data_IF_957312615891
#
_entry.id   IF_957312615891
#
_cell.length_a   1.000
_cell.length_b   1.000
_cell.length_c   1.000
_cell.angle_alpha   90.00
_cell.angle_beta   90.00
_cell.angle_gamma   90.00
#
_symmetry.space_group_name_H-M   'P 1'
#
loop_
_entity.id
_entity.type
_entity.pdbx_description
1 polymer ?
#
# COMPACT_ATOMS: atom_id res chain seq x y z
N UNK A 1 0.74 -0.93 4.45
CA UNK A 1 2.38 -0.78 5.35
C UNK A 1 1.76 -1.00 6.94
N UNK A 2 2.89 -0.67 7.63
CA UNK A 2 2.74 -0.66 9.06
C UNK A 2 3.62 -2.45 9.55
N UNK A 3 3.36 -3.49 8.74
CA UNK A 3 3.43 -4.82 9.05
C UNK A 3 5.06 -4.86 8.38
N UNK A 4 5.15 -5.43 6.68
CA UNK A 4 6.12 -5.36 5.97
C UNK A 4 7.00 -4.15 5.92
N UNK A 5 6.94 -2.80 5.83
CA UNK A 5 7.43 -1.60 5.50
C UNK A 5 7.08 -0.47 6.53
N UNK A 6 8.13 0.15 6.91
CA UNK A 6 7.57 1.56 7.50
C UNK A 6 7.12 2.61 6.66
N UNK A 7 6.35 3.68 6.86
CA UNK A 7 5.47 4.35 6.80
C UNK A 7 6.12 5.57 6.74
N UNK A 8 6.95 6.70 5.72
CA UNK A 8 7.67 7.77 6.21
C UNK A 8 6.62 9.11 5.95
N UNK A 9 5.57 9.32 6.38
CA UNK A 9 5.04 10.15 5.68
C UNK A 9 5.33 11.71 5.97
N UNK A 10 6.06 12.24 7.23
CA UNK A 10 6.49 13.71 6.99
C UNK A 10 7.53 13.79 6.30
N UNK A 11 8.71 12.40 5.82
CA UNK A 11 9.93 12.83 4.94
C UNK A 11 9.24 13.31 3.39
N UNK A 12 8.20 12.59 3.12
CA UNK A 12 7.64 12.58 1.60
C UNK A 12 6.68 13.96 2.06
N UNK A 13 6.03 14.08 2.78
CA UNK A 13 5.56 15.66 2.77
C UNK A 13 6.42 16.88 2.84
N UNK A 14 7.42 16.63 3.52
CA UNK A 14 9.03 17.62 3.78
C UNK A 14 8.91 18.15 2.13
N UNK A 15 9.59 16.66 1.45
CA UNK A 15 10.17 16.82 0.30
C UNK A 15 9.69 17.27 -0.73
N UNK A 16 8.05 17.05 -0.85
CA UNK A 16 6.79 17.32 -2.45
C UNK A 16 6.93 19.53 -1.38
N UNK A 17 6.89 19.33 -0.13
CA UNK A 17 6.53 20.81 -0.06
C UNK A 17 7.67 21.69 -0.25
N UNK A 18 9.09 21.26 0.23
CA UNK A 18 10.18 21.71 -0.72
C UNK A 18 10.16 22.62 -2.10
N UNK A 19 9.65 21.65 -2.83
CA UNK A 19 8.88 21.50 -4.15
C UNK A 19 7.83 22.81 -4.69
N UNK A 20 7.16 23.00 -3.78
CA UNK A 20 5.56 23.59 -3.93
C UNK A 20 5.54 24.91 -3.02
N UNK A 21 4.90 25.86 -4.01
CA UNK A 21 4.60 26.99 -3.35
C UNK A 21 3.43 26.99 -2.48
N UNK A 22 2.90 25.67 -1.91
CA UNK A 22 2.09 25.66 -1.08
C UNK A 22 2.34 25.30 0.58
N UNK A 23 1.76 25.27 1.39
CA UNK A 23 1.85 24.68 2.60
C UNK A 23 1.94 23.39 2.63
N UNK A 24 3.07 22.84 3.59
CA UNK A 24 3.21 21.66 4.13
C UNK A 24 1.59 21.19 4.74
N UNK A 25 0.56 21.37 5.37
CA UNK A 25 -0.59 21.21 5.62
C UNK A 25 -1.30 20.80 4.37
N UNK A 26 -1.17 21.67 3.47
CA UNK A 26 -2.03 21.49 2.23
C UNK A 26 -1.70 20.17 1.51
N UNK A 27 -0.30 20.57 1.45
CA UNK A 27 0.45 19.14 0.69
C UNK A 27 0.26 17.19 1.58
N UNK A 28 0.17 17.70 2.78
CA UNK A 28 -0.41 16.49 3.33
C UNK A 28 -1.56 15.99 3.33
N UNK A 29 -2.79 17.20 3.14
CA UNK A 29 -4.09 16.85 2.87
C UNK A 29 -4.13 15.75 1.80
N UNK A 30 -3.61 16.95 0.43
CA UNK A 30 -3.20 16.04 -0.97
C UNK A 30 -3.19 14.67 -1.12
N UNK A 31 -1.93 14.06 0.09
CA UNK A 31 -1.06 13.21 -0.09
C UNK A 31 -1.11 12.03 1.00
N UNK A 32 -2.01 12.63 1.66
CA UNK A 32 -2.23 11.50 2.83
C UNK A 32 -3.38 10.74 2.78
N UNK A 33 -4.58 11.77 2.30
CA UNK A 33 -6.21 11.29 2.36
C UNK A 33 -6.43 11.85 1.04
N UNK A 34 -5.75 12.35 0.05
CA UNK A 34 -6.44 13.38 -1.17
C UNK A 34 -7.09 11.84 -2.05
N UNK A 35 -8.07 12.65 -3.16
CA UNK A 35 -8.77 11.42 -3.74
C UNK A 35 -8.22 11.41 -4.75
N UNK A 36 -7.13 12.12 -5.49
CA UNK A 36 -6.02 11.58 -6.56
C UNK A 36 -5.33 10.50 -6.13
N UNK A 37 -4.70 10.43 -4.86
CA UNK A 37 -4.16 8.90 -4.50
C UNK A 37 -5.09 7.81 -4.00
N UNK A 38 -6.11 7.83 -3.98
CA UNK A 38 -7.17 7.31 -3.76
C UNK A 38 -7.44 6.70 -4.89
N UNK A 39 -7.87 7.25 -6.27
CA UNK A 39 -7.91 6.89 -7.66
C UNK A 39 -7.03 6.25 -7.94
N UNK A 40 -5.47 6.50 -7.67
CA UNK A 40 -4.25 5.73 -7.78
C UNK A 40 -4.36 4.11 -7.26
N UNK A 41 -4.09 4.18 -6.28
CA UNK A 41 -4.46 2.85 -5.56
C UNK A 41 -5.91 2.13 -5.63
N UNK A 42 -7.32 2.24 -6.54
CA UNK A 42 -7.85 1.71 -7.65
C UNK A 42 -7.46 1.49 -8.77
N UNK A 43 -6.60 1.88 -9.22
CA UNK A 43 -6.43 1.67 -10.14
C UNK A 43 -7.06 2.33 -11.65
N UNK A 44 -7.00 3.35 -11.35
CA UNK A 44 -8.69 4.59 -12.28
C UNK A 44 -7.27 5.40 -12.99
N UNK A 45 -6.22 6.17 -12.22
CA UNK A 45 -4.70 6.48 -12.98
C UNK A 45 -4.30 5.52 -13.18
N UNK A 46 -3.60 5.72 -14.47
CA UNK A 46 -1.95 5.09 -14.46
C UNK A 46 -1.04 5.87 -14.19
N UNK A 47 0.20 5.45 -13.63
CA UNK A 47 1.22 6.08 -13.04
C UNK A 47 1.40 7.54 -13.86
N UNK A 48 2.09 7.70 -14.77
CA UNK A 48 2.28 8.90 -15.10
C UNK A 48 0.97 9.72 -15.61
N UNK A 49 -0.50 9.58 -15.22
CA UNK A 49 -1.56 10.49 -15.05
C UNK A 49 -1.90 10.84 -13.53
N UNK A 50 -1.09 9.84 -12.87
CA UNK A 50 -1.41 10.20 -11.30
C UNK A 50 -0.29 11.04 -11.04
N UNK A 51 0.89 11.09 -11.33
CA UNK A 51 2.27 12.08 -11.65
C UNK A 51 1.72 13.43 -12.03
N UNK A 52 0.68 13.84 -13.27
CA UNK A 52 0.41 14.89 -13.72
C UNK A 52 -0.62 15.21 -12.77
N UNK A 53 -1.61 14.96 -12.36
CA UNK A 53 -2.71 15.43 -11.62
C UNK A 53 -2.19 15.91 -9.98
N UNK A 54 -0.81 14.79 -9.52
CA UNK A 54 -0.01 15.67 -8.27
C UNK A 54 0.13 17.15 -8.55
N UNK A 55 1.52 16.49 -9.33
CA UNK A 55 2.01 17.57 -9.74
C UNK A 55 1.32 19.64 -10.03
N UNK A 56 0.58 19.05 -11.20
CA UNK A 56 -1.34 20.06 -11.22
C UNK A 56 -1.63 20.76 -10.04
N UNK A 57 -1.90 19.76 -9.10
CA UNK A 57 -1.96 19.87 -7.47
C UNK A 57 -1.34 20.79 -6.82
N UNK A 58 0.18 20.47 -7.09
CA UNK A 58 0.73 20.50 -5.80
C UNK A 58 1.29 21.92 -6.22
N UNK A 59 1.23 22.55 -8.02
CA UNK A 59 2.25 23.23 -8.06
C UNK A 59 3.51 22.96 -8.41
N UNK A 60 4.06 22.10 -8.68
CA UNK A 60 5.53 21.44 -8.81
C UNK A 60 5.71 20.78 -10.39
N UNK A 61 7.16 21.88 -10.55
CA UNK A 61 7.62 21.43 -11.76
C UNK A 61 8.32 20.12 -11.33
N UNK A 62 8.52 18.82 -11.79
CA UNK A 62 9.27 18.18 -11.68
C UNK A 62 8.61 16.48 -12.80
N UNK A 63 10.03 15.72 -13.08
CA UNK A 63 10.01 14.50 -14.40
C UNK A 63 8.92 13.53 -13.61
N UNK A 64 8.63 12.52 -14.39
CA UNK A 64 8.44 11.53 -13.54
C UNK A 64 9.62 10.42 -13.08
N UNK A 65 10.41 10.46 -13.34
CA UNK A 65 11.44 9.48 -12.34
C UNK A 65 11.61 10.63 -11.20
N UNK A 66 12.06 11.68 -11.15
CA UNK A 66 12.51 12.42 -9.75
C UNK A 66 11.30 12.43 -8.63
N UNK A 67 10.07 12.37 -9.67
CA UNK A 67 8.35 12.50 -8.73
C UNK A 67 8.52 10.79 -8.41
N UNK A 68 8.65 9.77 -8.77
CA UNK A 68 9.04 8.36 -8.22
C UNK A 68 9.65 8.28 -7.50
N UNK A 69 11.01 8.83 -7.41
CA UNK A 69 11.93 9.10 -6.27
C UNK A 69 11.18 9.56 -4.86
N UNK A 70 10.84 10.61 -5.04
CA UNK A 70 10.18 11.42 -3.82
C UNK A 70 9.16 10.14 -3.19
N UNK A 71 8.20 9.87 -4.30
CA UNK A 71 7.48 8.97 -3.86
C UNK A 71 7.60 7.96 -3.18
N UNK A 72 8.80 6.87 -3.54
CA UNK A 72 9.67 5.48 -2.91
C UNK A 72 10.18 5.99 -1.83
N UNK A 73 10.21 7.41 -1.25
CA UNK A 73 10.55 7.83 0.27
C UNK A 73 9.56 7.85 1.32
N UNK A 74 8.11 7.63 0.67
CA UNK A 74 7.32 6.85 1.72
C UNK A 74 7.43 5.94 2.43
N UNK A 75 8.51 4.93 1.74
CA UNK A 75 8.79 3.39 2.12
C UNK A 75 10.05 3.14 2.40
N UNK A 76 10.06 2.06 3.85
CA UNK A 76 11.11 1.69 4.23
C UNK A 76 11.35 0.41 4.65
N UNK A 77 12.36 -1.13 4.74
CA UNK A 77 11.83 -2.06 5.08
C UNK A 77 11.95 -2.55 6.33
N UNK A 78 10.72 -3.07 6.76
CA UNK A 78 10.53 -3.07 8.09
C UNK A 78 11.79 -5.16 8.74
N UNK A 79 12.96 -4.98 8.77
CA UNK A 79 14.11 -5.64 8.32
C UNK A 79 13.46 -6.89 9.61
N UNK A 80 12.77 -6.39 11.29
CA UNK A 80 12.58 -6.94 11.38
C UNK A 80 11.24 -8.23 11.33
N UNK A 81 10.80 -8.24 10.32
CA UNK A 81 9.70 -9.42 10.02
C UNK A 81 10.29 -9.87 9.55
N UNK A 82 11.53 -10.26 9.00
CA UNK A 82 11.98 -11.08 7.67
C UNK A 82 12.02 -12.46 8.40
N UNK A 83 12.30 -12.70 9.89
CA UNK A 83 12.69 -14.09 10.18
C UNK A 83 11.46 -14.99 10.64
N UNK A 84 10.06 -13.73 10.75
CA UNK A 84 9.14 -14.05 11.31
C UNK A 84 8.33 -14.57 10.10
N UNK A 85 8.59 -13.85 8.77
CA UNK A 85 8.11 -14.46 7.60
C UNK A 85 8.73 -15.77 7.01
N UNK A 86 10.09 -15.59 6.88
CA UNK A 86 10.86 -16.86 7.11
C UNK A 86 10.21 -18.32 7.58
N UNK A 87 10.06 -18.03 8.79
CA UNK A 87 9.47 -19.20 9.27
C UNK A 87 7.91 -19.71 9.05
N UNK A 88 7.47 -18.70 9.00
CA UNK A 88 5.77 -18.65 8.48
C UNK A 88 5.67 -19.70 7.15
N UNK A 89 6.60 -19.57 6.22
CA UNK A 89 6.52 -19.92 4.75
C UNK A 89 6.42 -20.99 5.18
N UNK A 90 7.21 -21.73 5.44
CA UNK A 90 7.47 -23.09 6.39
C UNK A 90 6.01 -24.17 6.51
N UNK A 91 5.15 -23.52 6.69
CA UNK A 91 4.03 -23.81 7.20
C UNK A 91 2.75 -23.49 6.75
N UNK A 92 2.51 -22.66 6.34
CA UNK A 92 1.98 -21.72 5.81
C UNK A 92 1.68 -21.07 4.29
N UNK A 93 0.83 -21.09 3.72
CA UNK A 93 0.74 -20.32 2.24
C UNK A 93 0.72 -18.72 2.67
N UNK A 94 1.53 -17.74 2.21
CA UNK A 94 1.38 -16.73 1.91
C UNK A 94 1.16 -15.60 1.42
N UNK A 95 0.11 -14.67 1.41
CA UNK A 95 -0.68 -13.95 0.94
C UNK A 95 -0.93 -12.57 0.99
N UNK A 96 0.17 -11.68 -0.10
CA UNK A 96 0.02 -10.16 0.75
C UNK A 96 -1.17 -9.24 -0.21
N UNK A 97 -2.43 -9.22 0.97
CA UNK A 97 -3.44 -7.99 0.90
C UNK A 97 -2.86 -6.64 0.95
N UNK A 98 -2.71 -5.76 -0.18
CA UNK A 98 -2.35 -4.28 -0.08
C UNK A 98 -3.04 -3.26 -0.69
N UNK A 99 -2.88 -1.93 0.60
CA UNK A 99 -3.16 -0.54 -0.78
C UNK A 99 -2.09 -0.18 -0.78
N UNK A 100 -1.84 -0.22 -2.16
CA UNK A 100 -0.89 0.35 -2.85
C UNK A 100 -1.30 0.93 -4.06
N UNK A 101 -0.29 1.53 -4.78
CA UNK A 101 -0.12 2.43 -5.90
C UNK A 101 0.80 1.42 -6.62
N UNK A 102 0.98 1.51 -8.34
CA UNK A 102 2.22 1.00 -9.17
C UNK A 102 2.92 1.56 -9.14
N UNK A 103 3.73 2.64 -8.50
CA UNK A 103 4.96 2.88 -8.77
C UNK A 103 5.64 2.51 -7.34
N UNK A 104 4.97 2.09 -5.68
CA UNK A 104 5.22 1.94 -4.55
C UNK A 104 5.68 0.11 -5.08
N UNK A 105 4.67 -0.08 -5.29
CA UNK A 105 4.46 -1.61 -5.57
C UNK A 105 5.55 -2.20 -6.71
N UNK A 106 6.17 -1.55 -7.52
CA UNK A 106 7.20 -2.00 -8.68
C UNK A 106 8.47 -1.81 -7.71
N UNK A 107 8.86 -0.76 -7.14
CA UNK A 107 9.81 -0.34 -5.93
C UNK A 107 9.64 -1.49 -4.90
N UNK A 108 9.20 -1.82 -4.25
CA UNK A 108 8.92 -2.27 -2.95
C UNK A 108 9.37 -3.93 -3.64
N UNK A 109 9.05 -4.60 -5.00
CA UNK A 109 9.62 -5.22 -5.06
C UNK A 109 10.79 -5.97 -5.58
N UNK A 110 11.52 -4.44 -6.08
CA UNK A 110 12.91 -4.48 -6.35
C UNK A 110 13.89 -4.55 -5.20
N UNK A 111 13.03 -3.43 -4.16
CA UNK A 111 14.14 -3.75 -2.69
C UNK A 111 14.15 -4.56 -1.50
N UNK A 112 12.92 -4.63 -1.52
CA UNK A 112 12.31 -5.86 0.02
C UNK A 112 11.84 -7.24 -0.30
N UNK A 113 13.25 -7.76 0.32
CA UNK A 113 14.00 -9.42 -0.49
C UNK A 113 12.50 -10.22 0.66
N UNK A 114 11.60 -9.35 1.65
CA UNK A 114 10.41 -10.31 2.04
C UNK A 114 9.53 -10.75 1.11
N UNK A 115 9.65 -10.02 0.08
CA UNK A 115 8.15 -10.03 -1.07
C UNK A 115 8.27 -11.61 -1.77
N UNK A 116 9.69 -11.76 -1.78
CA UNK A 116 10.11 -13.25 -1.96
C UNK A 116 9.36 -14.56 -1.95
N UNK A 117 8.89 -14.44 -0.32
CA UNK A 117 8.40 -15.15 0.43
C UNK A 117 6.70 -15.38 0.82
N UNK A 118 6.37 -14.45 -0.55
CA UNK A 118 4.85 -14.61 -0.76
C UNK A 118 4.42 -15.10 -1.92
N UNK A 119 3.19 -16.16 -1.94
CA UNK A 119 2.88 -16.91 -2.47
C UNK A 119 2.07 -15.92 -4.13
N UNK A 120 1.27 -15.18 -3.68
CA UNK A 120 0.65 -14.31 -4.31
C UNK A 120 0.34 -12.65 -3.58
N UNK A 121 -0.45 -11.86 -4.57
CA UNK A 121 -0.41 -10.58 -4.18
C UNK A 121 -1.60 -9.84 -4.89
N UNK A 122 -2.16 -9.50 -3.83
CA UNK A 122 -3.59 -9.37 -3.95
C UNK A 122 -3.26 -7.63 -4.59
N UNK A 123 -2.94 -6.52 -4.91
CA UNK A 123 -3.16 -5.02 -5.02
C UNK A 123 -4.21 -4.71 -5.27
N UNK A 124 -4.27 -3.71 -4.60
CA UNK A 124 -5.76 -2.52 -4.80
C UNK A 124 -5.80 -2.20 -5.90
N UNK A 125 -4.99 -1.48 -6.73
CA UNK A 125 -4.65 -1.03 -8.08
C UNK A 125 -4.80 -1.99 -8.98
N UNK A 126 -4.98 -2.79 -8.74
CA UNK A 126 -5.55 -4.54 -9.78
C UNK A 126 -6.61 -4.62 -9.27
N UNK A 127 -7.32 -4.71 -8.18
CA UNK A 127 -8.30 -5.57 -7.92
C UNK A 127 -9.41 -4.34 -8.39
N UNK A 128 -9.00 -2.63 -8.15
CA UNK A 128 -9.88 -1.81 -8.05
C UNK A 128 -10.99 -1.39 -6.39
N UNK A 129 -10.64 -2.55 -5.64
CA UNK A 129 -11.10 -2.37 -4.27
C UNK A 129 -9.79 -2.40 -3.22
N UNK A 130 -10.43 -1.32 -2.17
CA UNK A 130 -9.25 -1.24 -1.12
C UNK A 130 -9.77 -1.66 0.03
N UNK A 131 -9.05 -1.92 0.72
CA UNK A 131 -9.58 -1.93 2.88
C UNK A 131 -9.66 -1.15 3.29
N UNK A 132 -10.39 -0.56 3.74
CA UNK A 132 -11.57 -1.60 4.76
C UNK A 132 -12.72 -2.50 4.34
N UNK A 133 -13.08 -2.08 2.68
CA UNK A 133 -14.13 -2.50 2.28
C UNK A 133 -14.22 -4.34 2.46
N UNK A 134 -15.24 -4.86 2.77
CA UNK A 134 -15.28 -6.05 3.03
C UNK A 134 -14.99 -6.84 1.60
N UNK A 135 -15.59 -6.45 0.39
CA UNK A 135 -15.14 -6.71 -0.68
C UNK A 135 -14.07 -7.24 -1.10
N UNK A 136 -12.95 -5.94 -0.41
CA UNK A 136 -11.59 -6.40 -1.00
C UNK A 136 -11.14 -7.93 -0.28
N UNK A 137 -11.58 -8.36 0.85
CA UNK A 137 -11.43 -9.72 1.79
C UNK A 137 -11.97 -10.63 0.68
N UNK A 138 -13.53 -11.07 0.58
CA UNK A 138 -14.04 -11.80 -0.32
C UNK A 138 -14.00 -12.26 -1.66
N UNK A 139 -13.21 -11.23 -2.07
CA UNK A 139 -12.34 -11.21 -3.73
C UNK A 139 -11.43 -11.89 -2.68
N UNK A 140 -10.26 -11.70 -2.54
CA UNK A 140 -9.22 -12.53 -1.70
C UNK A 140 -9.36 -13.86 -1.80
N UNK A 141 -10.43 -14.10 -0.41
CA UNK A 141 -11.07 -16.01 -0.44
C UNK A 141 -11.54 -16.37 -1.66
N UNK A 142 -12.65 -15.84 -2.68
CA UNK A 142 -12.64 -16.40 -3.72
C UNK A 142 -11.32 -16.73 -4.80
N UNK A 143 -10.42 -16.15 -4.81
CA UNK A 143 -9.40 -15.87 -5.53
C UNK A 143 -8.58 -17.14 -4.83
N UNK A 144 -7.98 -17.50 -3.78
CA UNK A 144 -7.08 -18.14 -3.26
C UNK A 144 -7.80 -19.80 -2.89
N UNK A 145 -9.28 -19.32 -3.16
CA UNK A 145 -10.00 -20.59 -2.87
C UNK A 145 -9.94 -21.32 -1.77
N UNK A 146 -9.72 -20.12 -0.62
CA UNK A 146 -9.76 -21.23 1.04
C UNK A 146 -11.00 -20.68 1.92
N UNK A 147 -11.37 -20.95 3.01
CA UNK A 147 -12.93 -20.63 3.69
C UNK A 147 -11.93 -19.77 4.46
N UNK A 148 -13.11 -18.59 5.29
CA UNK A 148 -12.30 -17.56 5.70
C UNK A 148 -11.89 -18.44 7.33
N UNK A 149 -12.82 -19.48 7.88
CA UNK A 149 -11.66 -20.17 9.06
C UNK A 149 -10.51 -19.94 8.98
N UNK A 150 -10.15 -20.84 8.10
CA UNK A 150 -8.74 -21.43 7.84
C UNK A 150 -7.54 -20.32 7.55
N UNK A 151 -7.83 -19.09 7.30
CA UNK A 151 -7.35 -17.77 7.03
C UNK A 151 -7.06 -17.13 7.97
N UNK A 152 -5.58 -16.32 8.42
CA UNK A 152 -5.34 -15.26 9.68
C UNK A 152 -4.89 -14.03 8.69
N UNK A 153 -5.20 -12.97 8.76
CA UNK A 153 -5.07 -11.76 8.52
C UNK A 153 -4.39 -11.13 9.53
N UNK A 154 -3.44 -10.13 9.28
CA UNK A 154 -2.46 -8.87 9.92
C UNK A 154 -2.49 -7.91 9.36
N UNK A 155 -3.26 -6.73 10.38
CA UNK A 155 -2.95 -5.42 9.91
C UNK A 155 -2.81 -4.56 10.45
N UNK A 156 -1.92 -3.70 10.80
CA UNK A 156 -2.19 -2.65 11.72
C UNK A 156 -2.81 -1.50 11.81
N UNK A 157 -3.82 -1.79 10.95
CA UNK A 157 -5.24 -0.78 11.36
C UNK A 157 -6.54 -1.49 11.84
N UNK A 158 -6.51 -0.68 13.39
CA UNK A 158 -8.27 -1.54 13.52
C UNK A 158 -9.16 -2.02 12.79
N UNK A 159 -9.43 -0.72 11.48
CA UNK A 159 -10.74 -0.78 10.58
C UNK A 159 -11.00 -1.98 9.42
N UNK A 160 -9.01 -2.16 8.80
CA UNK A 160 -9.43 -3.18 8.40
C UNK A 160 -9.06 -4.63 9.17
N UNK A 161 -8.90 -4.52 10.38
CA UNK A 161 -9.09 -5.83 10.84
C UNK A 161 -10.05 -6.01 11.60
N UNK A 162 -11.13 -4.94 11.38
CA UNK A 162 -12.33 -5.55 12.23
C UNK A 162 -13.32 -5.62 10.70
N UNK A 163 -13.09 -5.00 9.71
CA UNK A 163 -13.77 -5.58 7.70
C UNK A 163 -13.52 -7.08 8.18
N UNK A 164 -12.08 -7.15 8.17
CA UNK A 164 -11.72 -8.83 7.69
C UNK A 164 -12.62 -9.95 8.45
N UNK A 165 -12.61 -9.11 9.87
CA UNK A 165 -13.73 -10.52 11.05
C UNK A 165 -14.93 -10.47 10.39
N UNK A 166 -16.13 -9.02 9.46
CA UNK A 166 -16.90 -9.27 9.22
C UNK A 166 -17.44 -10.62 8.09
N UNK A 167 -16.18 -10.69 7.55
CA UNK A 167 -15.90 -11.72 6.42
C UNK A 167 -15.80 -13.20 7.04
N UNK A 168 -15.35 -13.77 8.41
CA UNK A 168 -15.27 -14.65 8.74
C UNK A 168 -14.02 -15.16 9.26
N UNK A 169 -12.69 -13.91 8.77
CA UNK A 169 -11.66 -14.25 8.74
C UNK A 169 -11.15 -14.46 10.22
N UNK A 170 -10.30 -15.11 10.72
CA UNK A 170 -9.53 -14.80 11.61
C UNK A 170 -8.87 -13.48 11.62
N UNK A 171 -8.84 -12.63 12.35
CA UNK A 171 -7.83 -11.19 12.32
C UNK A 171 -7.18 -10.45 13.38
N UNK A 172 -5.68 -9.78 13.59
CA UNK A 172 -4.91 -9.60 14.36
C UNK A 172 -4.72 -8.24 14.10
N UNK A 173 -4.73 -7.01 15.02
CA UNK A 173 -3.84 -6.07 15.10
C UNK A 173 -2.43 -5.96 15.14
#
# INVERSE_FOLDING_TARGET
GGILVHLHWDGLCESLAGLSSRSIDFVRSVVINGPIVAECMRGALKPLDFQHKLRDKLGIEITYEAFADIWDLLLSPNEGINPIVRELEKGYRLVLGSNTDPIHFAYSLEQFVVLKHFDRFFLSYEMGLLKPDPAFFLEILHRIDMPPCDCLFIDDRPENVNSARTTGITALV
#
